data_IF_413534450069
#
_entry.id   IF_413534450069
#
_cell.length_a   1.000
_cell.length_b   1.000
_cell.length_c   1.000
_cell.angle_alpha   90.00
_cell.angle_beta   90.00
_cell.angle_gamma   90.00
#
_symmetry.space_group_name_H-M   'P 1'
#
loop_
_entity.id
_entity.type
_entity.pdbx_description
1 polymer ?
#
# COMPACT_ATOMS: atom_id res chain seq x y z
N UNK A 1 -15.38 -2.74 1.67
CA UNK A 1 -14.09 -2.14 2.10
C UNK A 1 -13.24 -2.03 0.83
N UNK A 2 -12.80 -0.48 1.14
CA UNK A 2 -12.24 -0.14 0.13
C UNK A 2 -10.44 -0.24 0.33
N UNK A 3 -9.36 -0.35 -0.43
CA UNK A 3 -8.16 -0.40 -0.61
C UNK A 3 -7.38 0.01 -1.71
N UNK A 4 -6.44 0.08 -1.79
CA UNK A 4 -5.42 0.32 -2.39
C UNK A 4 -3.81 0.96 -2.08
N UNK A 5 -2.91 0.88 -2.73
CA UNK A 5 -1.65 0.72 -2.99
C UNK A 5 -1.51 2.17 -2.57
N UNK A 6 -0.44 2.57 -1.48
CA UNK A 6 0.17 3.72 -0.96
C UNK A 6 1.70 3.36 -0.39
N UNK A 7 2.54 4.42 -0.36
CA UNK A 7 3.11 4.37 0.58
C UNK A 7 2.83 4.65 1.86
N UNK A 8 3.55 3.72 3.01
CA UNK A 8 2.92 3.89 4.34
C UNK A 8 4.27 4.39 5.18
N UNK A 9 4.55 5.21 5.74
CA UNK A 9 5.61 5.74 6.99
C UNK A 9 5.23 4.74 8.25
N UNK A 10 6.02 4.03 9.03
CA UNK A 10 5.87 3.12 9.72
C UNK A 10 7.34 3.85 10.69
N UNK A 11 6.94 4.29 11.82
CA UNK A 11 8.12 4.22 12.77
C UNK A 11 9.46 4.84 11.53
N UNK A 12 9.03 5.72 11.03
CA UNK A 12 10.33 6.02 9.99
C UNK A 12 11.07 5.25 8.98
N UNK A 13 10.27 4.04 8.75
CA UNK A 13 10.33 3.36 7.82
C UNK A 13 9.93 3.11 6.68
N UNK A 14 9.70 4.29 5.40
CA UNK A 14 8.83 3.85 4.36
C UNK A 14 8.76 2.58 3.54
N UNK A 15 7.32 2.05 2.96
CA UNK A 15 6.82 1.01 2.69
C UNK A 15 5.76 1.03 1.47
N UNK A 16 5.88 0.51 0.78
CA UNK A 16 4.72 0.59 -0.23
C UNK A 16 3.76 -0.74 0.52
N UNK A 17 2.35 -0.03 0.09
CA UNK A 17 1.55 -1.37 0.97
C UNK A 17 0.07 -1.96 0.37
N UNK A 18 -0.61 -2.42 1.05
CA UNK A 18 -2.01 -2.25 0.49
C UNK A 18 -2.83 -1.66 1.64
N UNK A 19 -3.38 -0.68 1.77
CA UNK A 19 -4.10 -0.20 2.51
C UNK A 19 -5.36 0.10 2.46
N UNK A 20 -6.34 -0.67 4.03
CA UNK A 20 -7.54 -0.53 3.65
C UNK A 20 -8.23 0.63 4.61
N UNK A 21 -8.86 0.89 3.80
CA UNK A 21 -9.77 2.26 4.03
C UNK A 21 -11.78 2.10 4.88
N UNK A 22 -12.23 2.62 5.90
CA UNK A 22 -12.95 2.65 6.65
C UNK A 22 -13.42 4.09 5.60
N UNK A 23 -14.39 3.99 4.94
CA UNK A 23 -14.90 5.57 4.39
C UNK A 23 -13.39 6.14 3.61
N UNK A 24 -13.41 7.35 3.81
CA UNK A 24 -11.96 8.02 3.82
C UNK A 24 -10.92 7.80 4.99
N UNK A 25 -10.77 6.71 5.71
CA UNK A 25 -10.04 7.01 7.03
C UNK A 25 -9.52 5.65 6.36
N UNK A 26 -8.01 5.65 6.26
CA UNK A 26 -6.65 4.54 6.41
C UNK A 26 -7.21 3.82 7.85
N UNK A 27 -7.58 2.72 8.49
CA UNK A 27 -7.35 1.63 8.97
C UNK A 27 -6.46 0.70 8.89
N UNK A 28 -5.34 0.49 7.98
CA UNK A 28 -4.57 -0.92 8.30
C UNK A 28 -4.28 -0.76 7.24
N UNK A 29 -3.02 -1.66 6.94
CA UNK A 29 -1.97 -1.80 5.85
C UNK A 29 -1.27 -3.06 5.54
N UNK A 30 -0.90 -4.03 5.29
CA UNK A 30 -0.10 -5.09 4.52
C UNK A 30 0.90 -5.27 3.87
N UNK A 31 1.63 -6.15 3.85
CA UNK A 31 2.36 -6.28 2.41
C UNK A 31 1.79 -6.64 1.19
N UNK A 32 1.89 -5.85 0.35
CA UNK A 32 1.66 -5.75 -1.69
C UNK A 32 1.80 -7.77 -1.89
N UNK A 33 0.73 -8.29 -2.90
CA UNK A 33 0.50 -9.53 -3.04
C UNK A 33 1.55 -9.19 -4.86
N UNK A 34 2.87 -9.47 -5.13
CA UNK A 34 3.25 -8.91 -6.11
C UNK A 34 3.26 -10.28 -6.58
N UNK A 35 2.15 -10.82 -7.61
CA UNK A 35 1.89 -11.78 -8.65
C UNK A 35 1.21 -11.33 -9.53
N UNK A 36 1.22 -12.01 -10.37
CA UNK A 36 0.04 -12.35 -12.13
C UNK A 36 0.45 -13.73 -12.31
N UNK A 37 -0.73 -13.93 -13.23
CA UNK A 37 -0.67 -15.63 -13.82
C UNK A 37 0.06 -15.66 -15.24
N UNK A 38 0.65 -14.06 -15.80
CA UNK A 38 1.61 -13.75 -16.79
C UNK A 38 2.47 -12.63 -16.53
N UNK A 39 3.10 -12.10 -17.89
CA UNK A 39 3.79 -11.11 -17.47
C UNK A 39 3.07 -9.73 -17.11
N UNK A 40 2.20 -9.67 -18.28
CA UNK A 40 1.16 -8.54 -18.23
C UNK A 40 0.54 -9.05 -17.42
N UNK A 41 -0.06 -9.24 -16.62
CA UNK A 41 -0.66 -8.96 -15.15
C UNK A 41 0.34 -8.61 -14.05
N UNK A 42 1.37 -9.10 -14.15
CA UNK A 42 2.06 -8.74 -13.41
C UNK A 42 2.99 -6.93 -13.40
N UNK A 43 2.87 -6.68 -14.70
CA UNK A 43 3.28 -5.43 -15.31
C UNK A 43 2.11 -4.57 -14.30
N UNK A 44 0.53 -5.06 -14.47
CA UNK A 44 -0.26 -4.10 -14.22
C UNK A 44 -0.26 -3.73 -12.77
N UNK A 45 0.54 -4.88 -11.85
CA UNK A 45 0.56 -4.87 -10.34
C UNK A 45 1.44 -3.95 -10.41
N UNK A 46 2.83 -3.82 -10.62
CA UNK A 46 3.97 -3.20 -10.56
C UNK A 46 3.33 -1.63 -11.09
N UNK A 47 3.04 -2.01 -11.81
CA UNK A 47 2.36 0.04 -12.47
C UNK A 47 1.85 0.75 -11.28
N UNK A 48 1.09 -0.46 -10.79
CA UNK A 48 0.17 0.46 -9.60
C UNK A 48 0.96 0.64 -8.05
N UNK A 49 1.70 -0.15 -8.12
CA UNK A 49 2.69 0.13 -7.14
C UNK A 49 3.64 1.22 -7.46
N UNK A 50 4.05 1.53 -8.74
CA UNK A 50 5.05 2.39 -9.10
C UNK A 50 4.01 3.71 -8.84
N UNK A 51 2.80 4.42 -8.80
CA UNK A 51 1.84 5.17 -8.82
C UNK A 51 1.58 5.84 -7.51
N UNK A 52 1.91 4.50 -6.68
CA UNK A 52 1.78 5.01 -5.12
C UNK A 52 2.89 5.94 -4.52
N UNK A 53 4.02 5.67 -5.45
CA UNK A 53 5.13 6.65 -4.92
C UNK A 53 4.49 7.88 -5.31
N UNK A 54 3.95 8.53 -6.02
CA UNK A 54 3.28 10.18 -6.77
C UNK A 54 2.24 10.24 -5.70
N UNK A 55 1.97 9.45 -4.90
CA UNK A 55 0.93 9.80 -3.75
C UNK A 55 1.17 10.64 -2.23
N UNK A 56 0.52 10.87 -1.35
CA UNK A 56 0.62 11.25 -0.64
C UNK A 56 1.51 10.22 0.44
N UNK A 57 2.31 10.42 1.45
CA UNK A 57 2.24 9.41 2.21
C UNK A 57 1.73 8.94 3.29
N UNK A 58 1.10 7.72 3.40
CA UNK A 58 0.05 7.72 4.98
C UNK A 58 1.06 6.97 6.00
N UNK A 59 1.00 7.75 7.28
CA UNK A 59 1.60 7.51 8.90
C UNK A 59 1.09 6.66 9.12
N UNK A 60 1.54 5.36 9.78
CA UNK A 60 1.04 4.94 10.63
C UNK A 60 1.80 4.40 11.86
N UNK A 61 1.24 4.82 13.22
CA UNK A 61 1.66 4.52 14.49
C UNK A 61 2.15 2.74 14.60
N UNK A 62 2.99 2.73 14.97
CA UNK A 62 3.15 0.96 15.50
C UNK A 62 2.57 0.73 17.03
N UNK A 63 1.88 0.20 17.10
CA UNK A 63 0.94 -0.39 18.49
C UNK A 63 2.27 -0.29 19.50
N UNK A 64 2.51 0.19 20.53
CA UNK A 64 3.09 -0.15 21.23
C UNK A 64 2.21 -1.02 22.50
N UNK A 65 2.55 -2.67 22.76
CA UNK A 65 1.96 -3.77 23.91
C UNK A 65 2.69 -3.65 25.04
#
# INVERSE_FOLDING_TARGET
>A
MKWNNRVVNVDGTLMLAEVSYMGDKPIGYCTPCVVGDDIDELRRVVARLTEALDMPVLTFEKEEV
#
